data_IF_950780363413
#
_entry.id   IF_950780363413
#
_cell.length_a   1.000
_cell.length_b   1.000
_cell.length_c   1.000
_cell.angle_alpha   90.00
_cell.angle_beta   90.00
_cell.angle_gamma   90.00
#
_symmetry.space_group_name_H-M   'P 1'
#
loop_
_entity.id
_entity.type
_entity.pdbx_description
1 polymer ?
#
# COMPACT_ATOMS: atom_id res chain seq x y z
N UNK A 1 7.12 18.66 18.43
CA UNK A 1 6.67 17.99 17.45
C UNK A 1 6.47 16.31 17.58
N UNK A 2 5.05 16.07 16.97
CA UNK A 2 4.57 14.55 17.44
C UNK A 2 5.28 13.36 16.87
N UNK A 3 6.00 12.71 16.92
CA UNK A 3 6.74 11.63 15.91
C UNK A 3 5.68 10.80 15.74
N UNK A 4 5.83 10.99 14.16
CA UNK A 4 4.69 10.45 13.51
C UNK A 4 4.98 8.87 13.39
N UNK A 5 3.98 7.96 13.65
CA UNK A 5 4.32 6.43 13.74
C UNK A 5 4.20 5.55 12.00
N UNK A 6 5.11 5.30 11.55
CA UNK A 6 5.63 5.12 10.56
C UNK A 6 4.44 3.70 9.89
N UNK A 7 3.49 3.14 11.18
CA UNK A 7 2.49 1.88 11.10
C UNK A 7 1.56 2.68 11.15
N UNK A 8 1.26 4.24 11.17
CA UNK A 8 -0.23 4.33 11.05
C UNK A 8 -1.14 4.44 10.07
N UNK A 9 -2.33 3.82 9.52
CA UNK A 9 -3.07 3.77 8.55
C UNK A 9 -3.88 5.19 8.61
N UNK A 10 -3.80 5.48 7.73
CA UNK A 10 -4.49 7.00 6.65
C UNK A 10 -4.82 6.25 5.95
N UNK A 11 -5.33 5.69 4.93
CA UNK A 11 -5.64 5.64 3.60
C UNK A 11 -6.70 3.94 4.12
N UNK A 12 -7.82 3.87 3.29
CA UNK A 12 -8.68 2.76 3.24
C UNK A 12 -8.66 2.90 1.79
N UNK A 13 -8.54 1.84 1.24
CA UNK A 13 -8.55 1.79 -0.38
C UNK A 13 -9.50 0.33 -0.50
N UNK A 14 -10.91 0.69 -1.56
CA UNK A 14 -11.57 -0.24 -1.97
C UNK A 14 -11.06 -0.70 -3.43
N UNK A 15 -10.58 -1.98 -3.68
CA UNK A 15 -10.44 -2.78 -4.50
C UNK A 15 -8.23 -2.99 -4.51
N UNK A 16 -8.03 -4.31 -4.37
CA UNK A 16 -6.73 -4.20 -4.21
C UNK A 16 -6.16 -5.31 -5.64
N UNK A 17 -6.43 -4.26 -6.86
CA UNK A 17 -6.60 -4.81 -8.03
C UNK A 17 -4.92 -4.77 -8.77
N UNK A 18 -4.52 -5.37 -9.73
CA UNK A 18 -2.73 -4.57 -10.28
C UNK A 18 -2.73 -3.32 -10.47
N UNK A 19 -3.90 -2.77 -11.24
CA UNK A 19 -4.02 -1.01 -11.57
C UNK A 19 -3.67 -0.50 -10.31
N UNK A 20 -4.48 -0.89 -8.67
CA UNK A 20 -4.11 0.13 -7.84
C UNK A 20 -3.18 -0.15 -7.19
N UNK A 21 -2.10 -0.87 -7.07
CA UNK A 21 -1.08 -1.60 -6.70
C UNK A 21 0.08 -0.63 -7.35
N UNK A 22 0.11 -0.39 -8.98
CA UNK A 22 0.71 -0.51 -9.47
C UNK A 22 0.91 1.20 -10.10
N UNK A 23 -0.10 1.91 -9.41
CA UNK A 23 -0.73 3.17 -9.21
C UNK A 23 -0.36 3.92 -8.07
N UNK A 24 -1.65 4.16 -7.02
CA UNK A 24 -2.15 4.37 -6.19
C UNK A 24 -1.35 3.87 -4.79
N UNK A 25 -0.51 2.73 -4.90
CA UNK A 25 0.02 2.11 -3.60
C UNK A 25 1.67 2.47 -4.06
N UNK A 26 1.99 2.74 -5.05
CA UNK A 26 3.53 3.24 -5.83
C UNK A 26 3.28 4.96 -5.40
N UNK A 27 2.44 5.69 -5.96
CA UNK A 27 2.21 7.15 -5.61
C UNK A 27 2.61 7.45 -3.86
N UNK A 28 1.61 6.48 -3.14
CA UNK A 28 1.47 6.45 -1.75
C UNK A 28 3.03 6.10 -1.31
N UNK A 29 3.75 4.73 -1.36
CA UNK A 29 5.48 4.55 -1.50
C UNK A 29 5.98 5.39 -1.61
N UNK A 30 6.23 6.09 -2.49
CA UNK A 30 7.10 7.14 -3.28
C UNK A 30 7.38 8.54 -2.83
N UNK A 31 5.60 8.77 -2.61
CA UNK A 31 5.80 10.11 -1.63
C UNK A 31 6.12 9.91 -0.03
N UNK A 32 5.89 8.73 0.68
CA UNK A 32 6.27 8.48 2.14
C UNK A 32 8.20 8.42 1.67
N UNK A 33 8.59 7.70 0.95
CA UNK A 33 9.74 7.96 0.82
C UNK A 33 10.62 9.05 0.41
N UNK A 34 10.03 9.63 -0.24
CA UNK A 34 10.73 11.31 -0.26
C UNK A 34 10.82 12.16 0.76
N UNK A 35 10.06 11.68 1.79
CA UNK A 35 10.05 12.24 3.28
C UNK A 35 8.79 13.02 3.45
N UNK A 36 7.79 12.88 2.73
CA UNK A 36 6.31 12.63 2.99
C UNK A 36 5.85 11.74 4.29
N UNK A 37 4.68 11.65 4.90
CA UNK A 37 4.49 11.08 5.98
C UNK A 37 2.84 11.00 5.93
N UNK A 38 2.57 10.08 5.16
CA UNK A 38 1.30 9.90 4.62
C UNK A 38 0.82 8.79 5.59
N UNK A 39 1.60 7.93 5.83
CA UNK A 39 1.14 6.34 6.44
C UNK A 39 0.43 5.38 5.68
N UNK A 40 -0.09 4.64 5.73
CA UNK A 40 0.04 2.88 5.35
C UNK A 40 -1.36 3.01 4.91
N UNK A 41 -1.78 1.95 3.43
CA UNK A 41 -3.12 1.57 2.73
C UNK A 41 -3.95 0.78 3.62
N UNK A 42 -4.70 0.74 3.84
CA UNK A 42 -5.82 -0.84 4.23
C UNK A 42 -6.46 -1.03 3.47
N UNK A 43 -6.45 -1.92 2.62
CA UNK A 43 -6.98 -2.56 1.23
C UNK A 43 -8.08 -3.51 1.79
N UNK A 44 -9.33 -3.05 1.37
CA UNK A 44 -9.84 -3.77 0.75
C UNK A 44 -10.79 -4.74 -0.04
N UNK A 45 -10.83 -5.96 -0.17
CA UNK A 45 -11.49 -6.15 -1.49
C UNK A 45 -12.48 -7.16 -1.07
N UNK A 46 -13.54 -6.67 -1.92
CA UNK A 46 -14.65 -7.36 -2.26
C UNK A 46 -15.21 -8.89 -2.56
N UNK A 47 -14.20 -9.33 -3.13
CA UNK A 47 -13.96 -11.06 -3.11
C UNK A 47 -12.67 -11.83 -2.23
N UNK A 48 -13.06 -13.06 -1.89
CA UNK A 48 -12.09 -13.67 -1.13
C UNK A 48 -10.81 -14.18 -2.56
N UNK A 49 -9.85 -13.71 -2.15
CA UNK A 49 -8.44 -14.28 -2.70
C UNK A 49 -7.40 -14.33 -2.46
N UNK A 50 -6.34 -15.38 -2.38
CA UNK A 50 -5.01 -15.90 -1.74
C UNK A 50 -4.50 -14.08 -1.76
N UNK A 51 -4.47 -13.82 -2.42
CA UNK A 51 -3.81 -12.55 -2.55
C UNK A 51 -3.36 -11.94 -1.16
N UNK A 52 -4.80 -11.24 -0.88
CA UNK A 52 -5.13 -10.66 0.59
C UNK A 52 -3.85 -11.23 1.37
N UNK A 53 -3.73 -12.81 1.78
CA UNK A 53 -3.04 -13.77 2.49
C UNK A 53 -1.89 -13.63 2.26
N UNK A 54 -1.26 -13.78 0.87
CA UNK A 54 0.00 -14.09 0.16
C UNK A 54 0.78 -12.28 0.78
N UNK A 55 0.23 -10.95 0.57
CA UNK A 55 0.43 -9.67 0.52
C UNK A 55 0.77 -9.62 1.91
N UNK A 56 -0.16 -9.90 3.40
CA UNK A 56 -0.56 -9.80 4.43
C UNK A 56 0.76 -11.09 4.99
N UNK A 57 1.27 -12.07 4.65
CA UNK A 57 2.19 -12.68 4.71
C UNK A 57 3.73 -12.06 4.90
N UNK A 58 3.76 -11.10 3.65
CA UNK A 58 4.63 -10.05 3.21
C UNK A 58 4.88 -9.18 4.13
N UNK A 59 4.17 -8.44 4.96
CA UNK A 59 4.01 -7.96 5.94
C UNK A 59 3.56 -6.27 5.10
N UNK A 60 2.64 -6.55 4.26
CA UNK A 60 2.13 -5.51 3.00
C UNK A 60 2.76 -5.21 2.10
N UNK A 61 4.61 -5.64 2.05
CA UNK A 61 5.39 -5.70 0.91
C UNK A 61 5.32 -6.33 -0.34
N UNK A 62 5.62 -5.94 -1.66
CA UNK A 62 5.41 -6.06 -3.12
C UNK A 62 6.66 -5.40 -3.55
N UNK A 63 6.43 -6.26 -4.80
CA UNK A 63 7.36 -5.29 -5.48
C UNK A 63 6.46 -5.35 -6.96
N UNK A 64 6.74 -3.61 -7.39
CA UNK A 64 6.12 -3.17 -8.65
C UNK A 64 7.08 -2.81 -9.51
N UNK A 65 7.42 -3.96 -11.07
CA UNK A 65 8.33 -3.54 -11.79
C UNK A 65 7.81 -2.74 -13.24
N UNK A 66 8.11 -1.72 -13.37
CA UNK A 66 7.95 -0.86 -14.59
C UNK A 66 8.94 -0.75 -15.40
N UNK A 67 8.06 -0.83 -16.44
CA UNK A 67 9.20 -0.91 -17.86
C UNK A 67 8.34 -0.20 -19.25
N UNK A 68 9.33 0.43 -19.56
CA UNK A 68 8.81 1.04 -20.68
C UNK A 68 9.53 0.72 -22.62
#
# INVERSE_FOLDING_TARGET
MQGTDPDRESVLQFGGGNFMRAFADLFLHETNSSGGDHGRAVVVTSTVSDRSRWINQQSGRYHVVVRG
#
